data_IF_282405113145
#
_entry.id   IF_282405113145
#
_cell.length_a   1.000
_cell.length_b   1.000
_cell.length_c   1.000
_cell.angle_alpha   90.00
_cell.angle_beta   90.00
_cell.angle_gamma   90.00
#
_symmetry.space_group_name_H-M   'P 1'
#
loop_
_entity.id
_entity.type
_entity.pdbx_description
1 polymer ?
#
# COMPACT_ATOMS: atom_id res chain seq x y z
N UNK A 1 27.01 -16.86 11.63
CA UNK A 1 26.84 -17.80 10.81
C UNK A 1 25.67 -17.90 9.92
N UNK A 2 25.53 -18.00 8.72
CA UNK A 2 24.76 -17.35 7.78
C UNK A 2 23.32 -17.40 8.15
N UNK A 3 22.66 -15.89 8.95
CA UNK A 3 21.17 -16.00 8.88
C UNK A 3 20.87 -15.25 7.23
N UNK A 4 20.47 -16.35 6.97
CA UNK A 4 19.09 -15.99 5.68
C UNK A 4 17.89 -15.81 6.77
N UNK A 5 17.20 -15.13 6.53
CA UNK A 5 15.87 -15.13 6.41
C UNK A 5 14.84 -15.87 5.83
N UNK A 6 13.77 -16.20 5.86
CA UNK A 6 12.74 -16.76 4.71
C UNK A 6 11.83 -16.10 4.52
N UNK A 7 11.78 -15.63 3.47
CA UNK A 7 10.67 -14.73 3.23
C UNK A 7 9.66 -15.17 3.53
N UNK A 8 9.07 -16.59 2.94
CA UNK A 8 7.82 -17.40 3.09
C UNK A 8 7.95 -18.29 3.95
N UNK A 9 7.97 -18.21 5.40
CA UNK A 9 8.08 -19.56 6.14
C UNK A 9 6.43 -20.21 5.94
N UNK A 10 5.64 -19.87 5.56
CA UNK A 10 4.40 -21.03 5.56
C UNK A 10 4.46 -22.15 4.35
N UNK A 11 5.84 -21.89 3.41
CA UNK A 11 5.87 -23.15 2.83
C UNK A 11 7.06 -23.80 2.79
N UNK A 12 7.33 -23.69 4.24
CA UNK A 12 8.31 -24.42 5.06
C UNK A 12 7.67 -25.94 4.14
N UNK A 13 6.91 -26.76 4.43
CA UNK A 13 6.35 -27.82 4.63
C UNK A 13 6.21 -28.38 2.93
N UNK A 14 6.53 -27.39 2.01
CA UNK A 14 6.96 -27.57 1.13
C UNK A 14 8.47 -28.46 0.10
N UNK A 15 9.29 -28.33 1.14
CA UNK A 15 10.46 -28.43 1.49
C UNK A 15 10.43 -30.25 1.41
N UNK A 16 9.32 -30.27 2.77
CA UNK A 16 9.24 -32.03 3.00
C UNK A 16 8.53 -32.14 1.95
N UNK A 17 7.73 -31.68 1.54
CA UNK A 17 7.02 -32.54 -0.18
C UNK A 17 7.97 -32.31 -0.83
N UNK A 18 8.94 -32.23 -1.41
CA UNK A 18 9.71 -32.43 -2.32
C UNK A 18 10.56 -33.88 -2.22
N UNK A 19 10.71 -33.80 -0.38
CA UNK A 19 11.24 -35.35 -0.14
C UNK A 19 10.73 -36.64 -0.80
N UNK A 20 9.63 -36.11 -1.09
CA UNK A 20 8.55 -37.55 -1.76
C UNK A 20 9.25 -38.02 -3.09
N UNK A 21 8.99 -37.33 -4.09
CA UNK A 21 9.33 -37.63 -5.24
C UNK A 21 11.12 -38.80 -5.15
N UNK A 22 11.76 -37.70 -4.63
CA UNK A 22 13.51 -38.19 -4.28
C UNK A 22 13.13 -39.80 -3.56
N UNK A 23 12.63 -40.01 -2.14
CA UNK A 23 12.36 -41.00 -1.72
C UNK A 23 11.51 -42.45 -2.79
N UNK A 24 10.51 -41.76 -3.88
CA UNK A 24 9.99 -42.33 -4.86
C UNK A 24 11.15 -42.44 -5.96
N UNK A 25 11.86 -42.18 -6.24
CA UNK A 25 12.86 -42.26 -7.26
C UNK A 25 13.98 -42.95 -6.95
N UNK A 26 14.28 -43.50 -5.71
CA UNK A 26 15.57 -44.17 -4.89
C UNK A 26 14.79 -45.21 -4.60
N UNK A 27 13.66 -44.95 -4.05
CA UNK A 27 12.62 -46.64 -4.55
C UNK A 27 12.39 -47.34 -5.56
N UNK A 28 11.94 -47.08 -6.66
CA UNK A 28 11.88 -46.93 -7.60
C UNK A 28 12.97 -47.43 -9.06
N UNK A 29 14.23 -46.83 -8.66
CA UNK A 29 15.31 -47.59 -8.85
C UNK A 29 16.17 -48.56 -7.91
N UNK A 30 16.07 -48.86 -7.10
CA UNK A 30 15.90 -50.20 -6.12
C UNK A 30 15.00 -51.84 -6.62
N UNK A 31 13.58 -50.97 -7.58
CA UNK A 31 12.90 -51.80 -7.68
C UNK A 31 13.41 -52.55 -9.28
N UNK A 32 13.80 -51.35 -10.41
CA UNK A 32 14.18 -51.33 -11.24
C UNK A 32 15.28 -52.15 -11.29
N UNK A 33 16.36 -51.82 -10.63
CA UNK A 33 17.62 -52.70 -10.13
C UNK A 33 17.47 -54.51 -9.90
N UNK A 34 16.21 -54.84 -8.92
CA UNK A 34 15.52 -55.79 -8.10
C UNK A 34 15.47 -56.48 -9.50
N UNK A 35 14.29 -55.75 -10.72
CA UNK A 35 14.15 -56.66 -11.71
C UNK A 35 14.83 -56.67 -13.01
N UNK A 36 16.06 -55.99 -12.57
CA UNK A 36 17.17 -56.50 -13.71
C UNK A 36 18.47 -57.21 -13.41
N UNK A 37 18.07 -57.76 -11.75
CA UNK A 37 18.53 -58.77 -11.18
C UNK A 37 17.72 -60.40 -10.93
N UNK A 38 16.95 -60.19 -11.81
CA UNK A 38 15.65 -61.46 -11.89
C UNK A 38 15.82 -61.40 -13.36
N UNK A 39 15.86 -60.10 -14.36
CA UNK A 39 16.25 -60.43 -15.78
C UNK A 39 18.20 -61.12 -15.94
N UNK A 40 18.94 -60.30 -14.93
CA UNK A 40 20.07 -61.20 -15.42
C UNK A 40 20.58 -62.48 -14.93
N UNK A 41 19.85 -63.41 -15.23
CA UNK A 41 20.06 -64.60 -15.38
C UNK A 41 21.48 -64.64 -16.21
N UNK A 42 22.50 -65.69 -15.81
CA UNK A 42 23.88 -65.29 -16.77
C UNK A 42 23.73 -65.98 -18.25
N UNK A 43 22.55 -66.31 -18.97
CA UNK A 43 22.63 -67.31 -19.71
C UNK A 43 22.42 -66.21 -21.46
N UNK A 44 22.30 -65.25 -21.13
CA UNK A 44 21.29 -64.28 -21.86
C UNK A 44 22.52 -63.14 -22.64
N UNK A 45 23.32 -62.84 -21.97
CA UNK A 45 24.06 -61.26 -22.05
C UNK A 45 24.72 -61.44 -22.87
N UNK A 46 25.02 -62.78 -23.64
CA UNK A 46 26.55 -62.54 -24.66
C UNK A 46 25.89 -62.24 -26.35
N UNK A 47 24.55 -62.70 -26.03
CA UNK A 47 23.71 -61.62 -27.45
C UNK A 47 23.43 -60.67 -27.70
N UNK A 48 23.14 -59.97 -26.55
CA UNK A 48 22.55 -58.38 -26.73
C UNK A 48 23.53 -57.21 -26.79
N UNK A 49 24.59 -57.92 -26.58
CA UNK A 49 26.03 -56.39 -26.88
C UNK A 49 27.41 -57.48 -27.76
N UNK A 50 27.54 -57.83 -28.34
CA UNK A 50 28.57 -58.04 -29.26
C UNK A 50 29.46 -57.34 -29.38
N UNK A 51 30.60 -56.97 -28.70
CA UNK A 51 31.67 -55.95 -29.16
C UNK A 51 32.24 -54.84 -27.77
N UNK A 52 31.59 -55.21 -26.59
CA UNK A 52 31.97 -54.88 -25.35
C UNK A 52 33.13 -55.68 -24.55
N UNK A 53 34.49 -55.72 -24.49
CA UNK A 53 35.02 -56.08 -23.63
C UNK A 53 35.67 -55.92 -22.52
N UNK A 54 34.29 -55.95 -21.42
CA UNK A 54 34.16 -55.50 -20.27
C UNK A 54 33.27 -56.68 -19.54
N UNK A 55 33.63 -56.87 -18.24
CA UNK A 55 33.14 -57.82 -17.43
C UNK A 55 32.07 -57.83 -17.32
N UNK A 56 31.03 -59.08 -17.10
CA UNK A 56 29.30 -58.72 -17.09
C UNK A 56 28.98 -57.98 -15.72
N UNK A 57 30.12 -57.90 -14.58
CA UNK A 57 30.02 -56.54 -13.60
C UNK A 57 30.01 -55.38 -13.79
N UNK A 58 31.10 -55.21 -14.73
CA UNK A 58 31.21 -54.00 -14.81
C UNK A 58 30.46 -52.73 -15.36
N UNK A 59 29.66 -53.65 -16.73
CA UNK A 59 28.72 -52.94 -17.23
C UNK A 59 27.28 -52.48 -16.50
N UNK A 60 26.90 -53.95 -15.95
CA UNK A 60 26.16 -53.58 -14.54
C UNK A 60 26.10 -52.76 -13.22
N UNK A 61 27.88 -52.27 -12.98
CA UNK A 61 27.70 -51.41 -12.43
C UNK A 61 27.78 -49.96 -12.89
N UNK A 62 28.16 -49.83 -14.38
CA UNK A 62 28.32 -48.42 -15.19
C UNK A 62 27.15 -47.94 -15.16
N UNK A 63 26.05 -48.63 -15.18
CA UNK A 63 24.91 -48.71 -15.39
C UNK A 63 24.01 -48.36 -14.33
N UNK A 64 24.64 -49.06 -13.16
CA UNK A 64 23.91 -48.39 -11.54
C UNK A 64 24.60 -46.82 -11.27
N UNK A 65 25.83 -46.71 -11.11
CA UNK A 65 26.36 -45.55 -11.31
C UNK A 65 25.71 -44.50 -11.72
N UNK A 66 25.16 -44.65 -13.27
CA UNK A 66 24.59 -43.90 -13.59
C UNK A 66 23.21 -43.61 -13.37
N UNK A 67 22.35 -44.39 -12.73
CA UNK A 67 21.69 -44.52 -12.37
C UNK A 67 21.38 -43.36 -11.44
N UNK A 68 22.06 -44.42 -9.90
CA UNK A 68 22.66 -43.44 -9.07
C UNK A 68 22.74 -41.83 -8.98
N UNK A 69 23.93 -41.42 -9.72
CA UNK A 69 24.18 -40.48 -10.15
C UNK A 69 22.72 -39.27 -10.51
N UNK A 70 21.85 -39.81 -11.61
CA UNK A 70 21.07 -39.47 -12.42
C UNK A 70 19.86 -38.70 -11.00
N UNK A 71 19.94 -39.92 -10.32
CA UNK A 71 18.71 -39.54 -8.85
C UNK A 71 19.31 -38.68 -8.06
N UNK A 72 20.32 -38.66 -7.81
CA UNK A 72 21.31 -37.91 -6.58
C UNK A 72 20.76 -36.30 -7.41
N UNK A 73 21.29 -36.26 -8.52
CA UNK A 73 21.33 -35.14 -9.31
C UNK A 73 19.73 -34.58 -9.28
N UNK A 74 18.80 -35.25 -9.87
CA UNK A 74 17.56 -35.02 -9.75
C UNK A 74 16.81 -33.91 -8.47
N UNK A 75 17.15 -35.36 -7.30
CA UNK A 75 16.85 -34.80 -6.45
C UNK A 75 17.61 -33.54 -5.61
N UNK A 76 18.91 -33.24 -6.12
CA UNK A 76 19.35 -32.10 -5.57
C UNK A 76 18.63 -31.12 -6.44
N UNK A 77 18.70 -30.99 -7.62
CA UNK A 77 18.07 -29.93 -8.17
C UNK A 77 16.41 -29.48 -7.76
N UNK A 78 15.74 -30.68 -7.40
CA UNK A 78 14.34 -30.42 -6.84
C UNK A 78 14.43 -30.18 -5.38
N UNK A 79 15.62 -30.34 -4.33
CA UNK A 79 15.84 -29.32 -3.08
C UNK A 79 16.14 -27.93 -3.36
N UNK A 80 16.74 -28.04 -4.71
CA UNK A 80 17.04 -26.47 -4.97
C UNK A 80 16.12 -25.61 -5.58
N UNK A 81 15.20 -26.01 -5.99
CA UNK A 81 13.73 -25.46 -6.74
C UNK A 81 12.84 -25.37 -5.36
N UNK A 82 12.81 -26.15 -4.48
CA UNK A 82 12.23 -25.75 -3.07
C UNK A 82 12.52 -24.74 -2.32
N UNK A 83 13.95 -24.80 -2.58
CA UNK A 83 14.98 -23.61 -1.66
C UNK A 83 14.94 -22.00 -2.68
N UNK A 84 14.37 -22.35 -4.15
CA UNK A 84 14.37 -20.96 -4.08
C UNK A 84 12.67 -20.44 -4.26
N UNK A 85 12.01 -21.57 -4.09
CA UNK A 85 10.24 -21.24 -4.05
C UNK A 85 10.32 -20.58 -2.68
N UNK A 86 11.02 -21.06 -1.30
CA UNK A 86 10.66 -20.59 -0.08
C UNK A 86 11.56 -18.60 0.13
N UNK A 87 12.21 -18.40 -0.94
CA UNK A 87 12.99 -17.33 -1.07
C UNK A 87 13.53 -17.01 -0.19
N UNK A 88 15.21 -17.42 0.22
CA UNK A 88 15.86 -17.26 0.47
C UNK A 88 16.50 -15.56 0.57
N UNK A 89 16.18 -14.57 1.83
CA UNK A 89 16.53 -13.20 1.80
C UNK A 89 17.81 -13.32 2.37
N UNK A 90 18.49 -11.90 1.16
CA UNK A 90 20.22 -11.66 1.85
C UNK A 90 20.45 -10.68 1.02
N UNK A 91 20.35 -9.65 2.29
CA UNK A 91 20.57 -7.84 2.30
C UNK A 91 18.90 -7.48 2.37
N UNK A 92 19.54 -6.12 2.43
CA UNK A 92 18.02 -5.16 2.15
C UNK A 92 18.35 -3.89 1.40
N UNK A 93 17.26 -3.51 0.30
CA UNK A 93 17.47 -2.52 -0.26
C UNK A 93 16.52 -1.39 1.04
N UNK A 94 17.09 -0.64 0.70
CA UNK A 94 16.74 1.15 1.10
C UNK A 94 15.37 1.27 -0.17
N UNK A 95 14.27 1.18 -0.17
CA UNK A 95 13.11 1.81 -0.72
C UNK A 95 12.74 2.97 -0.06
N UNK A 96 12.75 4.30 -0.90
CA UNK A 96 11.74 5.39 -0.43
C UNK A 96 10.69 5.48 -0.08
N UNK A 97 10.07 5.43 1.03
CA UNK A 97 8.39 5.39 0.81
C UNK A 97 8.00 6.88 0.30
N UNK A 98 7.54 7.24 -0.59
CA UNK A 98 6.40 7.97 -1.01
C UNK A 98 5.25 8.21 0.15
N UNK A 99 5.44 9.20 0.51
CA UNK A 99 4.50 9.65 1.43
C UNK A 99 3.41 10.68 0.87
N UNK A 100 2.09 11.08 0.80
CA UNK A 100 0.96 11.99 0.78
C UNK A 100 1.13 13.22 1.85
N UNK A 101 2.07 13.79 1.64
CA UNK A 101 1.99 15.17 2.57
C UNK A 101 0.88 16.19 2.45
N UNK A 102 -0.07 16.29 2.97
CA UNK A 102 -1.18 17.46 3.43
C UNK A 102 -0.98 18.51 4.46
N UNK A 103 -0.67 19.64 4.19
CA UNK A 103 -0.57 20.63 5.11
C UNK A 103 -2.18 21.13 5.75
N UNK A 104 -2.59 20.83 7.09
CA UNK A 104 -3.74 21.27 7.40
C UNK A 104 -3.57 22.34 8.60
N UNK A 105 -4.21 23.26 8.14
CA UNK A 105 -4.22 24.43 9.56
C UNK A 105 -5.61 25.01 9.90
N UNK A 106 -5.80 24.15 11.12
CA UNK A 106 -7.08 24.71 11.88
C UNK A 106 -7.06 26.03 12.63
N UNK A 107 -7.71 26.89 11.95
CA UNK A 107 -8.44 28.35 12.82
C UNK A 107 -8.99 28.25 13.50
N UNK A 108 -8.94 27.91 14.72
CA UNK A 108 -10.05 28.04 15.85
C UNK A 108 -10.26 29.16 16.66
N UNK A 109 -11.96 29.74 16.62
CA UNK A 109 -12.00 31.01 17.06
C UNK A 109 -12.44 30.49 19.10
N UNK A 110 -11.96 31.48 19.76
CA UNK A 110 -11.64 31.64 20.98
C UNK A 110 -12.29 32.84 21.87
N UNK A 111 -13.10 33.31 20.42
CA UNK A 111 -13.90 34.75 21.36
C UNK A 111 -15.22 34.06 22.81
N UNK A 112 -15.59 35.10 23.33
CA UNK A 112 -16.17 35.06 24.51
C UNK A 112 -17.60 34.26 23.55
N UNK A 113 -17.60 34.78 22.68
CA UNK A 113 -19.48 33.89 21.78
C UNK A 113 -19.31 32.71 21.89
N UNK A 114 -17.85 31.94 21.96
CA UNK A 114 -17.74 30.81 21.79
C UNK A 114 -18.44 29.75 23.26
N UNK A 115 -18.61 30.67 24.32
CA UNK A 115 -18.53 29.95 25.46
C UNK A 115 -19.89 29.84 26.01
N UNK A 116 -20.84 30.23 24.09
CA UNK A 116 -22.69 29.81 24.70
C UNK A 116 -22.81 28.36 24.40
N UNK A 117 -23.57 28.25 25.10
CA UNK A 117 -24.54 26.52 25.48
C UNK A 117 -25.18 26.19 24.18
N UNK A 118 -25.41 26.74 23.42
CA UNK A 118 -26.62 26.81 22.54
C UNK A 118 -26.18 25.39 21.47
N UNK A 119 -24.86 24.96 21.92
CA UNK A 119 -24.60 23.28 21.49
C UNK A 119 -23.80 22.89 22.49
N UNK A 120 -24.01 21.80 22.92
CA UNK A 120 -23.62 20.98 24.18
C UNK A 120 -21.86 20.71 24.09
N UNK A 121 -21.19 20.87 25.20
CA UNK A 121 -21.26 21.70 26.36
C UNK A 121 -21.51 23.14 26.05
N UNK A 122 -20.68 23.39 25.34
CA UNK A 122 -20.64 25.43 24.49
C UNK A 122 -19.64 24.64 23.63
N UNK A 123 -19.96 25.92 22.67
CA UNK A 123 -19.54 26.14 20.88
C UNK A 123 -18.10 25.74 21.29
N UNK A 124 -17.26 25.92 22.25
CA UNK A 124 -15.50 25.71 22.02
C UNK A 124 -15.13 24.25 22.53
N UNK A 125 -15.77 24.06 23.32
CA UNK A 125 -15.81 22.90 24.07
C UNK A 125 -16.07 21.56 23.21
N UNK A 126 -16.95 21.92 22.22
CA UNK A 126 -17.66 21.24 20.93
C UNK A 126 -16.69 21.12 19.84
N UNK A 127 -16.17 22.22 19.63
CA UNK A 127 -15.16 22.53 18.71
C UNK A 127 -13.68 22.01 18.80
N UNK A 128 -13.31 21.93 19.88
CA UNK A 128 -12.22 21.00 20.66
C UNK A 128 -12.31 19.34 20.72
N UNK A 129 -13.33 18.78 20.78
CA UNK A 129 -13.84 17.79 20.22
C UNK A 129 -13.79 17.13 18.88
N UNK A 130 -14.44 17.94 18.05
CA UNK A 130 -14.56 17.82 16.69
C UNK A 130 -13.09 17.72 16.32
N UNK A 131 -12.19 19.00 16.35
CA UNK A 131 -10.62 19.28 16.18
C UNK A 131 -10.06 17.92 16.84
N UNK A 132 -10.65 16.95 17.94
CA UNK A 132 -9.81 16.16 18.69
C UNK A 132 -9.80 14.45 17.68
N UNK A 133 -11.42 14.71 17.36
CA UNK A 133 -11.88 13.59 16.78
C UNK A 133 -11.13 13.53 14.96
N UNK A 134 -10.86 15.09 14.48
CA UNK A 134 -10.20 15.16 13.53
C UNK A 134 -8.69 14.26 13.68
N UNK A 135 -8.26 14.66 15.00
CA UNK A 135 -6.93 14.39 15.07
C UNK A 135 -6.73 12.78 15.08
N UNK A 136 -7.60 12.21 15.36
CA UNK A 136 -7.79 10.95 15.30
C UNK A 136 -7.55 9.99 14.27
N UNK A 137 -8.43 10.65 12.65
CA UNK A 137 -8.69 9.91 11.76
C UNK A 137 -7.15 10.80 11.06
N UNK A 138 -6.62 11.27 11.23
CA UNK A 138 -5.44 12.02 10.18
C UNK A 138 -4.34 10.71 10.08
N UNK A 139 -3.92 10.33 8.75
CA UNK A 139 -2.79 9.50 8.29
C UNK A 139 -1.60 10.22 7.63
N UNK A 140 -0.19 11.09 8.38
CA UNK A 140 0.56 11.37 8.48
C UNK A 140 0.49 13.17 7.71
N UNK A 141 -0.62 13.59 7.73
CA UNK A 141 -0.18 15.00 7.07
C UNK A 141 0.23 15.78 8.45
N UNK A 142 0.69 17.21 8.14
CA UNK A 142 0.82 18.14 9.51
C UNK A 142 -0.06 18.92 9.77
N UNK A 143 -0.76 19.56 11.03
CA UNK A 143 -1.15 20.17 11.84
C UNK A 143 -1.00 21.13 12.46
N UNK A 144 -1.07 22.33 11.87
CA UNK A 144 -0.67 23.72 12.68
C UNK A 144 -2.49 24.24 12.96
N UNK A 145 -2.32 24.46 14.91
CA UNK A 145 -3.39 25.13 14.92
C UNK A 145 -2.90 26.62 15.32
N UNK A 146 -4.12 27.38 15.14
CA UNK A 146 -4.19 28.81 14.92
C UNK A 146 -5.41 29.58 15.97
N UNK A 147 -5.31 29.94 17.13
CA UNK A 147 -5.77 30.82 17.62
C UNK A 147 -6.73 32.06 17.66
N UNK A 148 -7.84 32.19 17.34
CA UNK A 148 -8.25 33.84 17.09
C UNK A 148 -9.42 34.36 17.96
N UNK A 149 -9.42 35.77 17.95
CA UNK A 149 -10.93 36.66 18.52
C UNK A 149 -10.40 37.92 17.78
N UNK A 150 -10.24 38.95 18.98
CA UNK A 150 -9.71 40.13 17.94
C UNK A 150 -8.65 40.39 17.54
N UNK A 151 -7.83 39.30 17.37
CA UNK A 151 -6.75 39.25 16.79
C UNK A 151 -6.22 37.65 16.28
N UNK A 152 -5.10 37.05 15.47
CA UNK A 152 -4.81 35.57 15.58
C UNK A 152 -4.07 35.76 15.80
N UNK A 153 -3.38 34.27 16.64
CA UNK A 153 -2.12 34.11 17.28
C UNK A 153 -2.10 32.52 16.69
N UNK A 154 -0.36 32.15 16.71
CA UNK A 154 -0.21 30.73 16.19
C UNK A 154 -0.05 29.91 17.96
N UNK A 155 -0.55 29.03 18.14
CA UNK A 155 -1.03 27.82 19.25
C UNK A 155 0.28 26.99 18.71
N UNK A 156 -0.06 25.94 17.70
CA UNK A 156 0.96 25.56 17.22
C UNK A 156 1.70 25.45 15.74
N UNK A 157 2.91 25.30 15.46
CA UNK A 157 3.64 25.76 14.22
C UNK A 157 2.91 23.87 13.38
N UNK A 158 2.80 23.76 12.36
CA UNK A 158 2.85 22.50 11.10
C UNK A 158 3.89 21.12 12.08
N UNK A 159 3.05 20.58 12.60
CA UNK A 159 3.97 19.25 12.85
C UNK A 159 3.26 18.24 12.56
N UNK A 160 3.86 16.79 12.86
CA UNK A 160 3.06 15.65 12.44
C UNK A 160 2.71 15.21 13.96
N UNK A 161 3.37 15.69 15.29
CA UNK A 161 3.04 15.32 16.72
C UNK A 161 1.93 15.67 16.81
N UNK A 162 0.84 14.81 16.61
CA UNK A 162 -0.91 15.28 16.85
C UNK A 162 -1.03 15.26 18.99
N UNK A 163 0.08 14.56 19.35
CA UNK A 163 -0.11 15.08 20.76
C UNK A 163 -0.01 16.01 21.24
N UNK A 164 1.07 16.66 20.63
CA UNK A 164 1.44 17.82 21.11
C UNK A 164 0.20 19.41 21.16
N UNK A 165 -0.39 18.87 19.57
CA UNK A 165 -1.51 19.78 19.06
C UNK A 165 -2.61 19.30 19.90
N UNK A 166 -3.13 18.27 20.27
CA UNK A 166 -4.06 17.62 21.46
C UNK A 166 -3.43 17.95 22.84
N UNK A 167 -2.97 18.22 23.03
CA UNK A 167 -2.32 19.01 24.79
C UNK A 167 -2.26 20.53 24.21
N UNK A 168 -2.27 21.31 23.39
CA UNK A 168 -2.40 22.72 23.09
C UNK A 168 -3.81 23.16 22.90
N UNK A 169 -4.39 22.46 21.93
CA UNK A 169 -6.12 22.18 21.69
C UNK A 169 -7.00 22.02 23.47
N UNK A 170 -6.57 21.03 23.92
CA UNK A 170 -7.33 21.05 25.02
C UNK A 170 -7.68 22.37 26.17
N UNK A 171 -6.50 22.73 26.05
CA UNK A 171 -6.18 24.24 26.91
C UNK A 171 -6.46 25.52 26.60
N UNK A 172 -6.46 25.91 25.21
CA UNK A 172 -7.09 26.82 24.41
C UNK A 172 -8.33 27.26 25.43
N UNK A 173 -8.59 28.89 26.14
CA UNK A 173 -9.08 29.36 26.48
C UNK A 173 -9.61 30.64 25.86
N UNK A 174 -10.67 31.18 25.89
CA UNK A 174 -10.66 32.53 25.08
C UNK A 174 -10.39 33.80 26.21
N UNK A 175 -9.82 33.20 27.53
CA UNK A 175 -8.77 33.95 28.25
C UNK A 175 -7.53 34.04 27.83
N UNK A 176 -7.23 33.21 26.30
CA UNK A 176 -5.60 33.66 26.13
C UNK A 176 -5.42 34.83 25.17
N UNK A 177 -6.54 35.28 24.97
CA UNK A 177 -6.74 36.36 23.83
C UNK A 177 -6.88 38.34 24.25
N UNK A 178 -5.84 38.37 24.03
CA UNK A 178 -6.04 39.91 24.65
C UNK A 178 -6.63 40.78 24.25
N UNK A 179 -7.00 40.28 23.09
CA UNK A 179 -8.74 41.72 22.32
C UNK A 179 -9.61 40.73 22.04
N UNK A 180 -10.78 41.49 22.72
CA UNK A 180 -12.62 40.77 22.37
C UNK A 180 -12.66 41.00 21.10
N UNK A 181 -13.56 40.25 20.42
CA UNK A 181 -13.54 40.36 19.56
C UNK A 181 -13.93 39.31 18.30
N UNK A 182 -14.02 38.88 17.14
CA UNK A 182 -14.05 38.21 16.14
C UNK A 182 -13.25 38.88 15.12
N UNK A 183 -12.34 38.75 14.63
CA UNK A 183 -11.34 38.83 13.29
C UNK A 183 -10.74 37.36 12.37
N UNK A 184 -11.66 37.67 11.41
CA UNK A 184 -11.35 36.02 10.94
C UNK A 184 -10.71 36.80 9.69
N UNK A 185 -10.86 37.65 9.42
CA UNK A 185 -9.32 38.22 8.29
C UNK A 185 -8.24 37.75 8.78
N UNK A 186 -7.67 37.97 10.01
CA UNK A 186 -6.37 38.24 10.85
C UNK A 186 -5.88 36.45 11.23
N UNK A 187 -7.28 35.52 11.35
CA UNK A 187 -7.02 34.15 11.42
C UNK A 187 -6.82 33.47 9.97
N UNK A 188 -7.37 34.03 8.66
CA UNK A 188 -7.18 33.51 7.56
C UNK A 188 -5.50 33.88 7.20
N UNK A 189 -5.26 34.98 7.39
CA UNK A 189 -3.82 35.87 7.00
C UNK A 189 -2.71 34.88 7.80
N UNK A 190 -2.97 34.98 8.80
CA UNK A 190 -2.03 34.15 9.71
C UNK A 190 -2.10 32.51 9.08
N UNK A 191 -3.13 32.09 9.21
CA UNK A 191 -3.10 30.53 8.64
C UNK A 191 -2.01 30.62 6.79
N UNK A 192 -2.66 31.24 6.32
CA UNK A 192 -1.81 31.55 4.79
C UNK A 192 -0.50 32.07 5.09
N UNK A 193 -0.11 32.44 6.21
CA UNK A 193 1.95 32.44 6.67
C UNK A 193 1.98 31.09 7.08
N UNK A 194 1.48 30.19 7.38
CA UNK A 194 1.88 29.15 7.95
C UNK A 194 2.48 28.10 6.77
N UNK A 195 1.65 28.19 5.97
CA UNK A 195 2.01 27.43 4.71
C UNK A 195 3.71 27.64 3.97
N UNK A 196 4.25 26.52 4.37
CA UNK A 196 5.78 26.98 3.74
C UNK A 196 6.22 27.40 2.20
N UNK A 197 5.05 26.42 1.65
CA UNK A 197 5.33 26.41 0.17
C UNK A 197 3.64 27.23 -0.67
N UNK A 198 4.09 27.46 -1.73
CA UNK A 198 2.89 28.30 -2.23
C UNK A 198 2.21 27.69 -3.47
N UNK A 199 2.09 26.09 -3.44
CA UNK A 199 1.50 24.95 -3.93
C UNK A 199 0.43 24.99 -4.17
N UNK A 200 -0.78 25.19 -3.27
CA UNK A 200 -2.41 25.10 -2.98
C UNK A 200 -2.59 23.72 -3.55
N UNK A 201 -1.73 22.74 -3.60
CA UNK A 201 -2.16 21.45 -4.20
C UNK A 201 -2.60 20.41 -2.98
N UNK A 202 -1.99 20.95 -1.84
CA UNK A 202 -1.64 20.28 -0.56
C UNK A 202 -1.89 20.49 0.65
N UNK A 203 -2.26 21.77 0.48
CA UNK A 203 -2.91 22.60 1.73
C UNK A 203 -4.26 23.01 2.28
N UNK A 204 -4.59 22.94 3.10
CA UNK A 204 -6.19 23.26 3.47
C UNK A 204 -6.08 23.63 4.50
N UNK A 205 -7.22 24.85 5.06
CA UNK A 205 -7.33 25.90 5.83
C UNK A 205 -8.79 25.42 6.77
N UNK A 206 -8.77 24.80 7.65
CA UNK A 206 -10.29 24.58 8.41
C UNK A 206 -10.41 25.79 9.37
N UNK A 207 -11.60 26.44 8.74
CA UNK A 207 -12.14 27.71 10.18
C UNK A 207 -13.46 27.19 11.01
N UNK A 208 -12.63 27.31 12.18
CA UNK A 208 -13.77 26.84 13.32
C UNK A 208 -14.63 27.79 13.88
N UNK A 209 -15.91 28.45 14.05
CA UNK A 209 -16.54 29.46 14.38
C UNK A 209 -18.20 29.91 14.59
N UNK A 210 -18.25 30.71 14.96
CA UNK A 210 -19.84 31.11 14.82
C UNK A 210 -19.96 32.19 13.86
N UNK A 211 -19.00 32.81 13.56
CA UNK A 211 -19.04 33.85 11.97
C UNK A 211 -19.42 35.06 12.40
N UNK A 212 -19.79 35.64 13.81
CA UNK A 212 -19.55 36.87 13.90
C UNK A 212 -18.24 37.91 13.48
N UNK A 213 -18.20 37.73 12.24
CA UNK A 213 -16.82 39.04 11.63
C UNK A 213 -16.92 39.76 12.10
N UNK A 214 -16.43 40.67 13.15
CA UNK A 214 -16.50 42.53 13.20
C UNK A 214 -15.53 43.02 12.51
N UNK A 215 -14.62 42.49 11.52
CA UNK A 215 -14.17 43.58 10.63
C UNK A 215 -14.26 43.40 9.21
N UNK A 216 -15.10 42.18 8.83
CA UNK A 216 -15.38 42.21 7.56
C UNK A 216 -14.52 42.08 6.86
N UNK A 217 -13.38 41.67 6.83
CA UNK A 217 -12.13 41.53 6.49
C UNK A 217 -12.26 39.55 5.71
N UNK A 218 -12.98 38.64 6.70
CA UNK A 218 -12.67 37.19 6.32
C UNK A 218 -13.42 37.13 4.78
N UNK A 219 -13.87 37.87 3.63
CA UNK A 219 -13.91 37.07 2.52
C UNK A 219 -13.21 37.60 1.62
N UNK A 220 -12.40 38.46 1.80
CA UNK A 220 -11.38 38.94 1.12
C UNK A 220 -9.69 38.12 1.35
N UNK A 221 -9.79 37.71 2.60
CA UNK A 221 -9.02 36.88 3.01
C UNK A 221 -9.19 35.52 2.35
N UNK A 222 -10.30 34.87 2.36
CA UNK A 222 -10.82 33.85 1.67
C UNK A 222 -10.29 33.63 0.09
N UNK A 223 -10.99 34.75 -0.37
CA UNK A 223 -10.32 35.05 -1.86
C UNK A 223 -8.62 35.25 -2.28
N UNK A 224 -7.99 35.83 -1.54
CA UNK A 224 -6.74 35.72 -0.88
C UNK A 224 -6.08 34.01 -0.93
N UNK A 225 -6.66 33.32 -0.44
CA UNK A 225 -6.42 31.79 -0.23
C UNK A 225 -6.87 31.11 -1.66
N UNK A 226 -7.94 31.32 -2.11
CA UNK A 226 -8.23 30.74 -3.55
C UNK A 226 -7.53 30.92 -4.54
N UNK A 227 -7.01 32.72 -4.39
CA UNK A 227 -5.89 32.63 -5.32
C UNK A 227 -4.85 31.88 -5.76
N UNK A 228 -4.19 31.34 -3.80
CA UNK A 228 -3.38 30.74 -3.96
C UNK A 228 -3.47 29.01 -4.14
N UNK A 229 -4.74 28.52 -4.77
CA UNK A 229 -5.25 27.06 -4.82
C UNK A 229 -5.78 26.48 -3.25
N UNK A 230 -5.89 27.50 -2.20
CA UNK A 230 -5.92 26.76 -0.43
C UNK A 230 -7.41 26.51 -0.44
N UNK A 231 -7.86 25.74 -0.51
CA UNK A 231 -9.45 25.44 -0.02
C UNK A 231 -9.27 26.37 1.81
N UNK A 232 -10.94 26.82 2.02
CA UNK A 232 -11.10 27.04 3.28
C UNK A 232 -12.17 26.51 3.79
N UNK A 233 -12.27 25.25 4.21
CA UNK A 233 -13.50 24.34 4.36
C UNK A 233 -14.00 25.28 5.78
N UNK A 234 -15.31 25.02 6.37
CA UNK A 234 -15.59 26.29 7.27
C UNK A 234 -16.53 25.07 7.70
N UNK A 235 -16.44 25.34 9.49
CA UNK A 235 -16.92 24.80 10.49
C UNK A 235 -17.47 25.92 11.08
N UNK A 236 -19.23 25.58 11.11
CA UNK A 236 -19.86 27.11 11.85
C UNK A 236 -20.28 25.90 13.34
N UNK A 237 -20.03 26.78 14.06
CA UNK A 237 -20.37 26.53 15.64
C UNK A 237 -22.03 27.47 16.03
N UNK A 238 -22.67 26.90 16.60
CA UNK A 238 -23.96 27.21 17.16
C UNK A 238 -25.15 27.53 16.36
N UNK A 239 -26.44 27.90 16.28
CA UNK A 239 -27.35 28.07 16.40
C UNK A 239 -27.95 29.30 15.71
N UNK A 240 -28.55 29.32 15.13
CA UNK A 240 -29.58 30.80 14.45
C UNK A 240 -30.12 31.54 15.44
N UNK A 241 -30.68 30.76 16.03
CA UNK A 241 -31.74 31.04 17.93
C UNK A 241 -30.36 31.96 18.60
N UNK A 242 -29.22 31.09 18.55
CA UNK A 242 -28.10 32.28 19.30
C UNK A 242 -28.64 31.84 20.91
N UNK A 243 -27.84 32.11 21.96
CA UNK A 243 -27.41 32.02 23.16
C UNK A 243 -26.90 33.05 23.79
N UNK A 244 -27.30 33.33 25.64
CA UNK A 244 -26.35 34.45 26.20
C UNK A 244 -24.78 33.85 26.08
N UNK A 245 -24.29 34.97 26.43
CA UNK A 245 -22.80 34.66 26.62
C UNK A 245 -22.01 34.70 28.05
N UNK A 246 -22.08 34.02 28.18
CA UNK A 246 -22.07 33.20 29.98
C UNK A 246 -20.53 34.39 30.37
N UNK A 247 -20.79 35.30 31.45
CA UNK A 247 -19.54 36.28 32.05
C UNK A 247 -18.84 35.31 33.02
N UNK A 248 -18.59 34.52 33.16
CA UNK A 248 -17.56 33.43 34.66
C UNK A 248 -18.05 33.17 36.00
N UNK A 249 -18.81 34.58 36.19
CA UNK A 249 -18.80 34.53 37.40
C UNK A 249 -20.95 33.98 37.72
N UNK A 250 -20.89 33.26 37.29
CA UNK A 250 -22.60 32.63 37.13
C UNK A 250 -24.08 33.53 36.63
N UNK A 251 -23.62 34.61 35.81
CA UNK A 251 -24.43 35.86 34.80
C UNK A 251 -23.90 35.58 33.43
N UNK A 252 -24.78 36.67 32.85
CA UNK A 252 -24.13 36.52 31.30
C UNK A 252 -23.67 38.20 31.28
N UNK A 253 -23.01 38.46 29.85
CA UNK A 253 -22.80 39.04 29.71
C UNK A 253 -23.81 40.35 29.14
N UNK A 254 -24.00 41.71 29.68
CA UNK A 254 -24.22 42.72 29.54
C UNK A 254 -24.07 43.65 28.69
N UNK A 255 -25.36 43.73 27.31
CA UNK A 255 -24.77 45.05 26.20
C UNK A 255 -24.10 46.40 27.12
N UNK A 256 -23.16 46.51 26.88
CA UNK A 256 -22.77 48.38 27.52
C UNK A 256 -23.70 49.65 27.31
N UNK A 257 -24.51 49.41 26.08
CA UNK A 257 -24.97 50.30 25.19
C UNK A 257 -26.55 50.15 25.83
N UNK A 258 -26.67 49.72 26.36
CA UNK A 258 -28.35 49.19 26.87
C UNK A 258 -28.41 50.00 28.42
N UNK A 259 -27.75 50.79 28.48
CA UNK A 259 -27.94 51.90 29.74
C UNK A 259 -28.68 51.03 31.22
N UNK A 260 -29.49 51.71 31.43
CA UNK A 260 -30.44 51.20 32.61
C UNK A 260 -31.45 49.87 32.48
N UNK A 261 -31.35 49.33 31.19
CA UNK A 261 -31.75 48.26 30.70
C UNK A 261 -31.27 46.70 30.96
N UNK A 262 -30.31 46.85 31.19
CA UNK A 262 -29.24 45.64 31.22
C UNK A 262 -29.63 44.36 30.36
N UNK A 263 -30.13 44.65 29.46
CA UNK A 263 -30.01 43.75 28.25
C UNK A 263 -28.83 42.75 28.14
N UNK A 264 -28.75 41.76 28.20
CA UNK A 264 -28.00 40.37 28.02
C UNK A 264 -27.77 40.08 26.39
N UNK A 265 -26.02 40.29 25.84
CA UNK A 265 -25.82 39.64 24.85
C UNK A 265 -26.50 38.39 24.30
N UNK A 266 -26.93 38.69 23.13
CA UNK A 266 -27.12 37.05 22.59
C UNK A 266 -26.32 37.11 21.28
N UNK A 267 -25.75 36.08 21.26
CA UNK A 267 -24.64 35.85 20.12
C UNK A 267 -25.64 34.91 19.23
N UNK A 268 -25.35 34.61 17.79
CA UNK A 268 -25.83 33.81 16.73
C UNK A 268 -25.11 33.49 15.87
N UNK A 269 -25.29 32.42 15.44
CA UNK A 269 -24.25 31.93 13.99
C UNK A 269 -25.19 32.24 13.13
N UNK A 270 -23.76 33.02 12.24
CA UNK A 270 -24.26 34.12 10.85
C UNK A 270 -23.70 32.84 9.93
N UNK A 271 -24.62 31.99 9.37
CA UNK A 271 -24.13 30.94 8.23
C UNK A 271 -23.80 31.58 7.16
N UNK A 272 -24.56 32.29 6.47
CA UNK A 272 -24.53 33.08 5.34
C UNK A 272 -22.90 33.51 4.85
N UNK A 273 -22.14 34.23 5.95
CA UNK A 273 -21.13 34.64 5.68
C UNK A 273 -20.10 33.50 6.00
N UNK A 274 -19.84 32.63 6.53
CA UNK A 274 -19.58 31.18 6.80
C UNK A 274 -19.34 30.35 5.20
N UNK A 275 -20.88 30.43 4.63
CA UNK A 275 -21.10 30.04 3.36
C UNK A 275 -20.20 30.27 2.32
N UNK A 276 -20.52 31.90 2.19
CA UNK A 276 -19.61 32.56 1.39
C UNK A 276 -17.98 32.43 1.42
N UNK A 277 -17.47 32.35 2.90
CA UNK A 277 -16.10 32.05 3.10
C UNK A 277 -15.57 30.83 2.44
N UNK A 278 -16.37 29.85 2.52
CA UNK A 278 -16.21 28.47 1.73
C UNK A 278 -16.70 28.38 0.67
N UNK A 279 -17.35 28.87 -0.17
CA UNK A 279 -17.87 28.59 -1.84
C UNK A 279 -16.67 29.78 -2.34
N UNK A 280 -16.32 30.96 -2.12
CA UNK A 280 -15.31 31.96 -2.66
C UNK A 280 -14.02 31.15 -3.16
N UNK A 281 -13.43 29.84 -1.76
CA UNK A 281 -12.01 29.17 -1.57
C UNK A 281 -12.63 28.27 -2.20
N UNK A 282 -13.49 27.58 -2.52
CA UNK A 282 -14.11 26.24 -3.06
C UNK A 282 -13.71 25.21 -2.01
N UNK A 283 -13.89 26.00 -0.61
CA UNK A 283 -14.01 24.55 0.78
C UNK A 283 -15.79 24.33 0.68
N UNK A 284 -15.75 23.21 1.97
CA UNK A 284 -17.02 22.73 2.19
C UNK A 284 -17.62 23.45 3.97
N UNK A 285 -18.50 24.27 3.40
CA UNK A 285 -19.62 24.31 5.17
C UNK A 285 -20.07 23.79 5.28
N UNK A 286 -19.78 23.20 6.70
CA UNK A 286 -20.59 22.32 7.71
C UNK A 286 -21.06 23.20 8.75
N UNK A 287 -22.27 22.87 9.28
CA UNK A 287 -22.74 23.09 10.75
C UNK A 287 -22.37 22.02 11.89
N UNK A 288 -21.97 22.22 12.97
CA UNK A 288 -22.19 21.19 13.86
C UNK A 288 -23.46 21.00 15.18
N UNK A 289 -24.19 20.23 14.16
CA UNK A 289 -25.70 19.72 15.01
C UNK A 289 -25.69 18.64 15.45
N UNK A 290 -26.12 18.67 16.48
CA UNK A 290 -26.83 17.57 17.13
C UNK A 290 -25.49 16.86 17.81
N UNK A 291 -25.12 15.21 17.61
CA UNK A 291 -24.09 14.57 18.25
C UNK A 291 -23.28 13.93 17.31
N UNK A 292 -23.68 14.29 16.01
CA UNK A 292 -22.75 13.58 14.90
C UNK A 292 -20.95 14.55 14.87
N UNK A 293 -20.21 14.45 14.80
CA UNK A 293 -18.80 15.14 14.17
C UNK A 293 -18.85 15.18 13.35
N UNK A 294 -19.57 16.44 12.41
CA UNK A 294 -19.53 17.05 11.01
C UNK A 294 -17.43 17.16 10.47
N UNK A 295 -16.66 16.93 11.25
CA UNK A 295 -15.47 17.62 11.10
C UNK A 295 -14.85 16.36 10.32
N UNK A 296 -15.12 15.28 10.99
CA UNK A 296 -14.90 13.79 9.99
C UNK A 296 -15.70 13.88 8.73
N UNK A 297 -16.54 14.26 8.48
CA UNK A 297 -17.31 13.93 7.54
C UNK A 297 -16.84 15.09 6.19
N UNK A 298 -15.90 16.48 6.78
CA UNK A 298 -15.17 17.44 6.22
C UNK A 298 -14.29 17.05 5.67
N UNK A 299 -13.15 16.23 6.28
CA UNK A 299 -12.32 15.78 6.32
C UNK A 299 -12.01 14.65 4.84
N UNK A 300 -12.67 13.76 5.00
CA UNK A 300 -12.91 12.48 3.99
C UNK A 300 -13.45 13.37 2.74
N UNK A 301 -14.30 14.31 2.52
CA UNK A 301 -14.55 14.86 1.37
C UNK A 301 -13.73 16.01 1.16
N UNK A 302 -13.23 16.79 1.88
CA UNK A 302 -12.19 17.92 1.65
C UNK A 302 -11.00 17.41 1.74
N UNK A 303 -10.75 17.16 2.14
CA UNK A 303 -8.98 16.98 2.50
C UNK A 303 -8.22 15.90 1.98
N UNK A 304 -9.25 14.10 2.37
CA UNK A 304 -8.74 13.25 1.58
C UNK A 304 -8.01 13.25 0.26
N UNK A 305 -9.26 13.75 -0.42
CA UNK A 305 -9.06 13.76 -1.86
C UNK A 305 -7.96 14.41 -2.27
N UNK A 306 -7.54 15.43 -1.82
CA UNK A 306 -6.28 16.34 -1.69
C UNK A 306 -5.03 15.06 -2.69
N UNK A 307 -4.49 15.95 -3.14
CA UNK A 307 -2.96 15.06 -4.04
C UNK A 307 -2.11 14.97 -3.41
N UNK A 308 -1.78 14.50 -2.10
CA UNK A 308 -1.15 15.04 -1.38
C UNK A 308 0.65 15.17 -1.75
N UNK A 309 1.67 15.85 -1.32
CA UNK A 309 2.60 16.07 -1.85
C UNK A 309 3.47 14.74 -1.81
N UNK A 310 4.32 13.91 -3.08
CA UNK A 310 5.00 13.32 -2.58
C UNK A 310 6.32 13.66 -2.24
N UNK A 311 6.32 13.33 -0.63
CA UNK A 311 7.87 13.33 -0.18
C UNK A 311 8.25 11.98 -0.01
N UNK A 312 9.94 11.86 0.12
CA UNK A 312 10.63 10.82 0.58
C UNK A 312 10.85 11.35 1.93
N UNK A 313 9.83 9.91 2.80
CA UNK A 313 9.93 10.01 4.24
C UNK A 313 10.72 8.88 4.50
N UNK A 314 11.90 9.08 4.94
CA UNK A 314 12.84 7.59 4.99
C UNK A 314 12.91 7.11 4.55
N UNK A 315 13.49 5.60 4.93
CA UNK A 315 14.20 4.80 3.74
C UNK A 315 13.24 3.53 4.15
N UNK A 316 12.33 2.95 3.85
CA UNK A 316 11.84 1.45 4.25
C UNK A 316 13.31 0.05 4.05
N UNK A 317 12.97 -0.45 4.80
CA UNK A 317 14.41 -2.32 4.38
C UNK A 317 13.17 -2.78 3.51
N UNK A 318 13.23 -3.02 2.65
CA UNK A 318 12.69 -3.98 1.63
C UNK A 318 13.65 -5.08 1.30
N UNK A 319 13.50 -6.32 2.52
CA UNK A 319 14.49 -7.44 2.31
C UNK A 319 14.51 -8.06 0.98
N UNK A 320 15.69 -8.06 -0.10
CA UNK A 320 15.83 -8.55 -1.00
C UNK A 320 16.07 -10.08 -1.25
N UNK A 321 14.24 -10.91 -1.76
CA UNK A 321 14.95 -12.21 -2.28
C UNK A 321 16.26 -12.63 -3.31
N UNK A 322 16.64 -13.73 -2.93
CA UNK A 322 17.97 -14.14 -3.52
C UNK A 322 17.62 -15.30 -3.99
N UNK A 323 16.44 -15.64 -4.40
CA UNK A 323 15.87 -17.15 -5.38
C UNK A 323 16.69 -17.19 -6.85
N UNK A 324 17.28 -16.37 -6.98
CA UNK A 324 17.93 -16.14 -8.77
C UNK A 324 19.17 -17.28 -8.45
N UNK A 325 19.87 -17.66 -7.40
CA UNK A 325 20.80 -18.19 -6.81
C UNK A 325 20.58 -19.90 -6.99
N UNK A 326 19.38 -20.48 -6.31
CA UNK A 326 19.26 -21.62 -6.57
C UNK A 326 18.77 -22.18 -7.44
N UNK A 327 17.57 -21.78 -7.85
CA UNK A 327 17.10 -21.84 -9.38
C UNK A 327 17.85 -21.43 -10.16
N UNK A 328 19.44 -21.31 -10.63
CA UNK A 328 19.90 -21.47 -11.64
C UNK A 328 21.17 -22.57 -11.60
N UNK A 329 21.53 -22.82 -9.97
CA UNK A 329 22.20 -24.07 -10.13
C UNK A 329 21.10 -25.10 -10.38
N UNK A 330 19.66 -24.77 -10.13
CA UNK A 330 19.02 -26.30 -10.19
C UNK A 330 18.52 -26.37 -11.06
N UNK A 331 18.84 -25.09 -12.54
CA UNK A 331 18.06 -25.75 -13.78
C UNK A 331 19.38 -26.13 -14.19
N UNK A 332 20.90 -25.70 -14.45
CA UNK A 332 22.36 -26.52 -14.53
C UNK A 332 21.88 -27.57 -13.90
N UNK A 333 21.80 -28.28 -13.01
CA UNK A 333 21.54 -29.62 -12.80
C UNK A 333 20.66 -30.33 -13.07
N UNK A 334 19.81 -29.80 -13.62
CA UNK A 334 18.77 -30.06 -14.16
C UNK A 334 18.77 -30.46 -15.85
N UNK A 335 19.70 -29.42 -16.32
CA UNK A 335 20.43 -29.53 -17.63
C UNK A 335 21.35 -30.72 -17.83
N UNK A 336 22.23 -31.29 -17.00
CA UNK A 336 23.22 -31.86 -16.85
C UNK A 336 22.30 -33.76 -16.95
N UNK A 337 21.42 -33.80 -15.45
CA UNK A 337 20.75 -34.42 -15.76
C UNK A 337 19.94 -35.03 -17.16
N UNK A 338 19.77 -34.72 -17.82
CA UNK A 338 18.92 -34.44 -19.71
C UNK A 338 19.88 -34.50 -19.81
N UNK A 339 20.88 -34.17 -20.11
CA UNK A 339 22.27 -34.49 -20.86
C UNK A 339 23.06 -36.16 -20.68
N UNK A 340 22.52 -36.70 -19.86
CA UNK A 340 22.47 -38.41 -18.86
C UNK A 340 21.79 -39.00 -19.48
N UNK A 341 20.67 -38.51 -19.87
CA UNK A 341 19.33 -39.49 -20.62
C UNK A 341 19.74 -39.83 -22.08
N UNK A 342 20.02 -41.10 -21.91
CA UNK A 342 20.13 -42.36 -23.15
C UNK A 342 19.15 -41.97 -24.39
N UNK A 343 20.00 -41.33 -25.37
CA UNK A 343 19.54 -40.86 -26.55
C UNK A 343 19.46 -41.91 -27.48
N UNK A 344 18.54 -43.18 -26.86
CA UNK A 344 17.96 -44.47 -27.93
C UNK A 344 16.92 -44.00 -28.26
N UNK A 345 16.11 -42.90 -28.27
CA UNK A 345 14.41 -42.49 -29.02
C UNK A 345 14.52 -42.11 -30.30
N UNK A 346 16.05 -41.64 -30.31
CA UNK A 346 16.41 -40.92 -31.81
C UNK A 346 16.72 -42.51 -33.15
N UNK A 347 17.21 -43.48 -32.40
CA UNK A 347 18.22 -44.35 -33.48
C UNK A 347 17.23 -45.60 -33.67
N UNK A 348 15.99 -45.71 -33.11
CA UNK A 348 14.58 -46.57 -33.50
C UNK A 348 13.63 -46.20 -34.74
N UNK A 349 13.38 -44.50 -35.09
CA UNK A 349 12.57 -43.88 -36.14
C UNK A 349 13.38 -44.47 -37.31
N UNK A 350 14.68 -44.63 -37.52
CA UNK A 350 15.07 -44.54 -38.81
C UNK A 350 15.36 -46.19 -39.74
N UNK A 351 14.91 -47.29 -38.68
CA UNK A 351 15.05 -48.89 -38.68
C UNK A 351 13.36 -49.42 -39.93
N UNK A 352 12.71 -48.98 -39.74
CA UNK A 352 11.29 -49.62 -40.36
C UNK A 352 11.65 -49.22 -42.24
N UNK A 353 11.99 -50.80 -43.08
CA UNK A 353 12.02 -50.77 -44.29
C UNK A 353 11.01 -50.07 -44.70
N UNK A 354 10.46 -49.21 -45.96
CA UNK A 354 9.25 -49.09 -46.17
C UNK A 354 8.62 -50.28 -47.14
N UNK A 355 7.77 -50.80 -47.40
CA UNK A 355 7.32 -52.26 -48.58
C UNK A 355 7.66 -52.07 -49.58
N UNK A 356 8.04 -52.57 -50.42
CA UNK A 356 8.34 -52.21 -51.81
C UNK A 356 6.96 -52.68 -52.62
N UNK A 357 7.06 -51.85 -53.91
CA UNK A 357 6.21 -51.79 -55.11
C UNK A 357 5.96 -53.02 -55.78
N UNK A 358 4.78 -53.46 -56.12
CA UNK A 358 5.18 -54.62 -57.25
C UNK A 358 5.50 -54.32 -58.47
N UNK A 359 6.36 -54.87 -59.17
CA UNK A 359 7.32 -54.95 -60.03
C UNK A 359 6.46 -55.61 -61.23
N UNK A 360 6.46 -54.11 -62.27
CA UNK A 360 6.16 -54.47 -64.09
C UNK A 360 6.53 -55.23 -64.68
N UNK A 361 6.30 -56.45 -65.04
CA UNK A 361 7.30 -57.30 -66.04
C UNK A 361 6.22 -58.06 -66.67
N UNK A 362 5.17 -58.21 -67.13
CA UNK A 362 4.78 -59.22 -68.35
C UNK A 362 4.35 -58.41 -69.68
N UNK A 363 5.03 -58.63 -70.35
CA UNK A 363 5.06 -57.85 -72.21
C UNK A 363 5.64 -58.90 -72.49
N UNK A 364 4.86 -60.10 -73.54
CA UNK A 364 4.72 -60.84 -74.26
C UNK A 364 5.04 -60.74 -75.77
N UNK A 365 5.66 -61.37 -76.27
CA UNK A 365 6.12 -60.96 -77.58
C UNK A 365 5.12 -61.50 -78.99
N UNK A 366 4.53 -60.98 -79.17
CA UNK A 366 3.64 -60.47 -80.81
C UNK A 366 4.33 -61.54 -81.70
N UNK A 367 3.45 -62.74 -82.03
CA UNK A 367 3.77 -63.38 -83.54
C UNK A 367 3.66 -62.71 -85.02
N UNK A 368 4.45 -62.92 -85.55
CA UNK A 368 4.71 -62.66 -87.35
C UNK A 368 5.81 -63.58 -87.93
N UNK A 369 5.13 -64.65 -88.50
CA UNK A 369 4.80 -64.67 -90.10
C UNK A 369 6.54 -64.58 -90.68
N UNK A 370 7.16 -65.86 -90.99
CA UNK A 370 7.50 -65.91 -92.33
C UNK A 370 7.79 -67.85 -92.98
N UNK A 371 7.65 -67.90 -94.01
CA UNK A 371 7.72 -69.70 -94.82
C UNK A 371 6.18 -70.16 -94.80
N UNK A 372 5.62 -70.12 -95.98
CA UNK A 372 5.87 -70.77 -97.39
C UNK A 372 5.34 -71.91 -97.51
N UNK A 373 4.59 -72.51 -98.92
CA UNK A 373 4.14 -73.27 -99.60
C UNK A 373 2.60 -73.93 -99.30
#
# INVERSE_FOLDING_TARGET
MMGFEILRPEWIPLLVLALVPVVFGLWALKARMAGLRALAEPRHLPRLFPGLRFGSGDILAWFRRRAILRAVLGALSVALLALAFIGPVKGFSLVPVQSQQVDIVVALDTSLSMLVEDVSPNRLDRAKAEIGALLDVMEGERLALVGFAGGARDVTPLTRDLDTVRYFLKRMSPDDNRKGGTDIGAALRLALERFEDASGANEAIILVTDGEDLTGEGLSAAERAAERGIAVHVLGMGTEIGGKIPNGDGGFIVDPDSGADRTEVISKLAPDSLKAIADVSGGIYLQAKGRVLPLEELYERGIQPLEGRDIIDGKERVPQDRFQWPLGVALVLLLFEASLRDSRRAKRARKEPRPSSPSETDRGPSDRTEEAA
#
